data_IF_001572670061
#
_entry.id   IF_001572670061
#
_cell.length_a   1.000
_cell.length_b   1.000
_cell.length_c   1.000
_cell.angle_alpha   90.00
_cell.angle_beta   90.00
_cell.angle_gamma   90.00
#
_symmetry.space_group_name_H-M   'P 1'
#
loop_
_entity.id
_entity.type
_entity.pdbx_description
1 polymer ?
#
# COMPACT_ATOMS: atom_id res chain seq x y z
N UNK A 1 -25.25 4.01 8.34
CA UNK A 1 -26.84 3.48 7.67
C UNK A 1 -25.95 2.19 7.99
N UNK A 2 -27.04 1.07 7.64
CA UNK A 2 -26.94 -0.58 8.02
C UNK A 2 -25.59 -1.34 7.73
N UNK A 3 -24.60 -1.31 8.49
CA UNK A 3 -23.58 -2.45 8.23
C UNK A 3 -23.96 -4.24 7.48
N UNK A 4 -25.33 -4.51 7.22
CA UNK A 4 -25.72 -5.88 7.16
C UNK A 4 -26.32 -5.51 5.80
N UNK A 5 -25.75 -4.76 4.77
CA UNK A 5 -25.33 -4.85 3.27
C UNK A 5 -24.23 -5.21 2.87
N UNK A 6 -24.10 -6.27 3.38
CA UNK A 6 -23.04 -6.96 2.64
C UNK A 6 -23.25 -7.14 1.42
N UNK A 7 -22.48 -7.03 0.65
CA UNK A 7 -22.91 -6.88 -1.08
C UNK A 7 -22.92 -8.12 -1.64
N UNK A 8 -24.48 -8.71 -1.44
CA UNK A 8 -24.87 -9.98 -2.37
C UNK A 8 -24.21 -10.12 -3.88
N UNK A 9 -24.45 -11.33 -4.58
CA UNK A 9 -24.12 -11.40 -5.18
C UNK A 9 -24.91 -10.88 -6.35
N UNK A 10 -24.48 -10.59 -7.15
CA UNK A 10 -25.52 -10.03 -8.27
C UNK A 10 -25.00 -10.76 -9.59
N UNK A 11 -26.51 -10.82 -10.68
CA UNK A 11 -26.42 -11.35 -12.16
C UNK A 11 -25.32 -9.59 -12.46
N UNK A 12 -23.98 -10.05 -13.46
CA UNK A 12 -22.69 -9.23 -14.09
C UNK A 12 -23.52 -8.98 -15.43
N UNK A 13 -25.13 -9.49 -15.65
CA UNK A 13 -25.24 -9.35 -17.23
C UNK A 13 -25.93 -7.38 -17.11
N UNK A 14 -25.80 -6.71 -16.15
CA UNK A 14 -26.29 -5.02 -15.66
C UNK A 14 -25.15 -4.60 -16.63
N UNK A 15 -25.20 -3.44 -17.85
CA UNK A 15 -24.69 -2.74 -18.28
C UNK A 15 -24.44 -1.67 -17.42
N UNK A 16 -25.38 -1.34 -16.68
CA UNK A 16 -25.04 -0.30 -15.41
C UNK A 16 -23.85 -0.77 -14.41
N UNK A 17 -23.59 -1.83 -14.23
CA UNK A 17 -22.61 -2.17 -13.18
C UNK A 17 -21.56 -2.82 -14.13
N UNK A 18 -22.00 -3.47 -15.09
CA UNK A 18 -20.42 -3.60 -15.84
C UNK A 18 -20.38 -3.34 -17.27
N UNK A 19 -19.83 -2.52 -18.22
CA UNK A 19 -20.23 -2.41 -19.24
C UNK A 19 -20.14 -3.52 -20.33
N UNK A 20 -20.49 -3.26 -21.34
CA UNK A 20 -20.49 -3.89 -22.84
C UNK A 20 -19.50 -4.65 -23.26
N UNK A 21 -18.65 -3.36 -23.41
CA UNK A 21 -17.43 -3.47 -24.07
C UNK A 21 -16.08 -4.38 -23.07
N UNK A 22 -16.14 -3.78 -21.70
CA UNK A 22 -15.97 -4.51 -20.91
C UNK A 22 -15.54 -5.77 -20.80
N UNK A 23 -16.74 -6.45 -20.38
CA UNK A 23 -17.16 -7.59 -20.73
C UNK A 23 -16.61 -8.36 -21.91
N UNK A 24 -16.52 -7.88 -22.91
CA UNK A 24 -16.06 -8.03 -24.66
C UNK A 24 -14.90 -8.31 -24.52
N UNK A 25 -13.99 -7.33 -23.82
CA UNK A 25 -12.30 -7.06 -24.01
C UNK A 25 -12.06 -8.46 -23.18
N UNK A 26 -12.72 -9.31 -22.14
CA UNK A 26 -12.09 -10.35 -21.47
C UNK A 26 -12.43 -11.81 -21.74
N UNK A 27 -12.15 -12.63 -22.70
CA UNK A 27 -12.50 -13.75 -22.92
C UNK A 27 -13.34 -14.79 -21.63
N UNK A 28 -12.60 -14.69 -20.47
CA UNK A 28 -12.69 -15.63 -19.38
C UNK A 28 -13.66 -14.93 -18.68
N UNK A 29 -14.57 -13.46 -19.03
CA UNK A 29 -15.99 -13.32 -18.64
C UNK A 29 -17.43 -13.56 -19.78
N UNK A 30 -16.82 -14.43 -20.32
CA UNK A 30 -18.03 -15.00 -21.20
C UNK A 30 -18.80 -15.97 -20.62
N UNK A 31 -20.23 -15.78 -21.28
CA UNK A 31 -21.19 -16.62 -20.60
C UNK A 31 -21.63 -16.01 -19.17
N UNK A 32 -22.49 -16.58 -18.32
CA UNK A 32 -23.18 -16.50 -17.19
C UNK A 32 -21.62 -15.86 -15.86
N UNK A 33 -21.87 -14.79 -15.27
CA UNK A 33 -21.06 -14.07 -14.33
C UNK A 33 -21.99 -13.43 -13.35
N UNK A 34 -21.58 -13.89 -11.80
CA UNK A 34 -22.01 -13.45 -10.85
C UNK A 34 -21.00 -12.00 -10.49
N UNK A 35 -21.10 -10.76 -9.92
CA UNK A 35 -20.22 -9.63 -9.74
C UNK A 35 -20.60 -9.23 -8.44
N UNK A 36 -19.87 -8.86 -7.68
CA UNK A 36 -20.21 -7.94 -6.68
C UNK A 36 -18.86 -6.79 -6.43
N UNK A 37 -19.42 -5.80 -5.87
CA UNK A 37 -18.38 -4.92 -5.39
C UNK A 37 -17.22 -5.12 -4.31
N UNK A 38 -15.80 -4.93 -4.34
CA UNK A 38 -15.06 -5.04 -3.63
C UNK A 38 -14.76 -3.77 -2.94
N UNK A 39 -15.15 -3.33 -1.23
CA UNK A 39 -14.84 -2.27 -0.93
C UNK A 39 -13.49 -1.67 -0.63
N UNK A 40 -13.03 -0.65 -0.53
CA UNK A 40 -11.67 -0.69 0.51
C UNK A 40 -10.53 0.14 -0.96
N UNK A 41 -10.81 -0.27 -1.93
CA UNK A 41 -9.94 1.01 -2.76
C UNK A 41 -9.96 2.29 -2.80
N UNK A 42 -9.04 2.82 -2.84
CA UNK A 42 -9.07 4.03 -2.49
C UNK A 42 -8.91 4.81 -4.22
N UNK A 43 -8.31 4.06 -5.09
CA UNK A 43 -7.94 4.94 -6.33
C UNK A 43 -8.67 3.91 -7.61
N UNK A 44 -8.83 2.60 -7.27
CA UNK A 44 -9.84 1.37 -8.33
C UNK A 44 -10.93 1.24 -8.08
N UNK A 45 -11.79 1.04 -8.95
CA UNK A 45 -12.85 0.82 -8.86
C UNK A 45 -12.63 -0.93 -9.13
N UNK A 46 -13.50 -1.27 -8.21
CA UNK A 46 -12.13 -2.98 -8.00
C UNK A 46 -13.82 -4.14 -8.17
N UNK A 47 -14.61 -5.22 -8.78
CA UNK A 47 -15.54 -6.11 -9.08
C UNK A 47 -14.61 -7.59 -8.86
N UNK A 48 -15.14 -7.96 -7.57
CA UNK A 48 -15.08 -9.49 -7.50
C UNK A 48 -16.09 -10.35 -8.40
N UNK A 49 -15.35 -10.90 -9.74
CA UNK A 49 -16.32 -11.28 -10.68
C UNK A 49 -16.34 -13.22 -10.17
N UNK A 50 -17.46 -13.62 -10.39
CA UNK A 50 -17.48 -15.03 -10.60
C UNK A 50 -17.75 -15.76 -11.65
N UNK A 51 -17.30 -16.53 -12.32
CA UNK A 51 -17.53 -17.67 -13.58
C UNK A 51 -17.85 -18.93 -13.41
N UNK A 52 -18.36 -19.75 -14.37
CA UNK A 52 -17.92 -21.01 -14.42
C UNK A 52 -16.60 -21.84 -14.24
N UNK A 53 -15.24 -21.14 -14.66
CA UNK A 53 -14.36 -21.23 -14.85
C UNK A 53 -13.34 -20.69 -13.49
N UNK A 54 -13.60 -20.23 -13.01
CA UNK A 54 -12.61 -19.33 -11.95
C UNK A 54 -13.80 -18.40 -11.46
N UNK A 55 -12.94 -17.62 -10.20
CA UNK A 55 -13.01 -16.42 -9.83
C UNK A 55 -11.85 -15.03 -9.70
N UNK A 56 -12.20 -14.11 -9.99
CA UNK A 56 -11.15 -12.85 -10.69
C UNK A 56 -11.59 -11.45 -9.76
N UNK A 57 -10.53 -10.42 -9.35
CA UNK A 57 -10.63 -9.35 -9.86
C UNK A 57 -10.56 -8.54 -11.24
N UNK A 58 -11.75 -7.69 -11.35
CA UNK A 58 -11.94 -7.05 -12.25
C UNK A 58 -11.87 -5.41 -12.00
N UNK A 59 -10.80 -4.47 -12.57
CA UNK A 59 -10.38 -3.53 -11.96
C UNK A 59 -10.35 -2.42 -13.42
N UNK A 60 -11.37 -1.26 -13.05
CA UNK A 60 -10.95 0.28 -13.57
C UNK A 60 -9.91 0.87 -12.87
N UNK A 61 -8.91 0.43 -13.59
CA UNK A 61 -7.66 1.08 -12.88
C UNK A 61 -7.87 2.42 -13.19
N UNK A 62 -6.88 3.41 -12.02
CA UNK A 62 -6.99 5.15 -11.85
C UNK A 62 -6.03 5.74 -13.00
N UNK A 63 -6.55 6.49 -14.27
CA UNK A 63 -5.80 7.10 -15.14
C UNK A 63 -4.45 7.91 -14.37
N UNK A 64 -4.39 8.17 -13.33
CA UNK A 64 -3.31 8.19 -12.63
C UNK A 64 -1.79 7.68 -12.74
N UNK A 65 -2.15 6.37 -13.15
CA UNK A 65 -1.07 5.49 -13.53
C UNK A 65 -0.66 5.10 -14.85
N UNK A 66 0.72 5.17 -15.09
CA UNK A 66 1.05 4.93 -16.38
C UNK A 66 0.24 3.13 -17.11
N UNK A 67 0.24 2.89 -18.13
CA UNK A 67 -0.12 1.81 -18.52
C UNK A 67 0.75 0.52 -18.31
N UNK A 68 2.34 1.29 -18.79
CA UNK A 68 3.00 0.27 -18.27
C UNK A 68 2.93 -0.72 -17.33
N UNK A 69 2.42 -0.11 -15.88
CA UNK A 69 2.49 -1.16 -14.78
C UNK A 69 2.12 -2.69 -14.68
N UNK A 70 1.22 -2.78 -16.01
CA UNK A 70 0.72 -4.39 -16.23
C UNK A 70 2.00 -4.75 -16.79
N UNK A 71 2.73 -4.19 -17.26
CA UNK A 71 3.83 -4.84 -17.53
C UNK A 71 4.79 -5.46 -16.56
N UNK A 72 5.09 -4.24 -15.81
CA UNK A 72 5.62 -4.61 -14.29
C UNK A 72 4.98 -5.73 -13.61
N UNK A 73 3.87 -5.35 -12.89
CA UNK A 73 3.10 -6.86 -12.98
C UNK A 73 3.13 -7.97 -13.12
N UNK A 74 2.57 -8.12 -14.61
CA UNK A 74 3.01 -9.46 -15.22
C UNK A 74 4.36 -10.05 -15.39
N UNK A 75 5.64 -9.30 -15.28
CA UNK A 75 7.09 -9.71 -15.47
C UNK A 75 7.20 -9.82 -13.75
N UNK A 76 7.39 -9.26 -12.92
CA UNK A 76 6.94 -9.66 -10.90
C UNK A 76 6.41 -10.63 -10.82
N UNK A 77 4.66 -11.01 -11.24
CA UNK A 77 3.78 -11.95 -10.66
C UNK A 77 4.35 -13.18 -11.44
N UNK A 78 4.97 -12.98 -12.38
CA UNK A 78 5.16 -14.57 -13.54
C UNK A 78 6.20 -15.36 -12.66
N UNK A 79 7.62 -14.51 -12.51
CA UNK A 79 8.48 -14.92 -12.10
C UNK A 79 8.14 -15.49 -10.10
N UNK A 80 7.53 -14.41 -9.74
CA UNK A 80 7.38 -14.89 -8.45
C UNK A 80 6.74 -16.36 -8.51
N UNK A 81 5.47 -16.66 -9.23
CA UNK A 81 5.01 -17.73 -9.50
C UNK A 81 5.86 -18.88 -10.30
N UNK A 82 7.03 -18.56 -10.92
CA UNK A 82 7.99 -19.82 -11.15
C UNK A 82 8.99 -20.14 -10.02
N UNK A 83 9.13 -19.13 -8.91
CA UNK A 83 9.63 -19.52 -7.39
C UNK A 83 8.69 -19.83 -6.69
N UNK A 84 7.29 -20.33 -7.34
CA UNK A 84 6.22 -20.90 -6.03
C UNK A 84 5.64 -20.53 -4.91
N UNK A 85 5.64 -18.81 -5.12
CA UNK A 85 5.09 -17.70 -4.21
C UNK A 85 4.03 -17.20 -5.05
N UNK A 86 3.03 -17.26 -3.91
CA UNK A 86 1.43 -17.51 -4.31
C UNK A 86 1.03 -16.06 -4.47
N UNK A 87 0.74 -16.08 -6.10
CA UNK A 87 0.70 -14.64 -6.41
C UNK A 87 -0.42 -14.53 -7.28
N UNK A 88 -1.28 -13.30 -7.49
CA UNK A 88 -2.18 -12.84 -8.87
C UNK A 88 -1.55 -12.84 -10.32
N UNK A 89 -2.66 -13.53 -10.83
CA UNK A 89 -2.15 -13.23 -12.22
C UNK A 89 -2.82 -12.79 -13.08
N UNK A 90 -2.21 -11.65 -14.32
CA UNK A 90 -2.96 -11.02 -14.89
C UNK A 90 -3.75 -11.85 -16.38
N UNK A 91 -4.86 -11.76 -16.70
CA UNK A 91 -5.45 -12.04 -17.40
C UNK A 91 -5.81 -11.87 -18.75
N UNK A 92 -5.17 -12.04 -19.80
CA UNK A 92 -4.69 -11.47 -21.09
C UNK A 92 -6.67 -10.93 -21.78
N UNK A 93 -6.55 -10.12 -22.30
CA UNK A 93 -7.62 -9.16 -22.57
C UNK A 93 -7.63 -10.14 -24.61
N UNK A 94 -8.77 -9.57 -24.83
CA UNK A 94 -9.19 -10.18 -26.65
C UNK A 94 -8.04 -10.21 -27.49
N UNK A 95 -7.14 -9.13 -27.59
CA UNK A 95 -5.45 -8.88 -28.14
C UNK A 95 -4.52 -9.46 -27.50
N UNK A 96 -4.58 -10.42 -26.46
CA UNK A 96 -3.38 -11.20 -25.60
C UNK A 96 -3.11 -9.76 -24.59
N UNK A 97 -3.30 -8.83 -24.79
CA UNK A 97 -2.66 -7.50 -23.67
C UNK A 97 -3.20 -8.25 -22.38
N UNK A 98 -2.54 -6.87 -21.65
CA UNK A 98 -2.48 -7.50 -20.00
C UNK A 98 -3.68 -6.45 -19.26
N UNK A 99 -4.33 -5.20 -20.23
CA UNK A 99 -4.99 -4.26 -19.77
C UNK A 99 -5.76 -3.70 -21.15
N UNK A 100 -6.82 -3.44 -21.41
CA UNK A 100 -7.64 -2.83 -22.09
C UNK A 100 -8.01 -1.65 -21.96
N UNK A 101 -7.70 -0.45 -22.94
CA UNK A 101 -8.26 0.89 -23.10
C UNK A 101 -9.79 1.18 -23.84
N UNK A 102 -10.76 1.18 -22.82
CA UNK A 102 -11.78 1.26 -23.79
C UNK A 102 -12.69 2.60 -23.67
N UNK A 103 -11.56 3.71 -24.28
CA UNK A 103 -11.60 5.24 -24.26
C UNK A 103 -12.23 5.97 -23.07
N UNK A 104 -13.61 6.04 -22.87
CA UNK A 104 -14.40 7.26 -21.95
C UNK A 104 -14.91 6.10 -20.62
N UNK A 105 -14.91 4.49 -21.07
CA UNK A 105 -14.53 3.69 -19.76
C UNK A 105 -13.37 3.26 -18.83
N UNK A 106 -12.49 4.29 -19.84
CA UNK A 106 -11.47 3.84 -18.78
C UNK A 106 -10.48 2.55 -19.23
N UNK A 107 -9.30 2.50 -18.38
CA UNK A 107 -8.80 1.19 -18.39
C UNK A 107 -8.62 0.11 -17.85
N UNK A 108 -9.10 -1.30 -18.02
CA UNK A 108 -9.31 -2.05 -17.26
C UNK A 108 -8.65 -3.08 -17.36
N UNK A 109 -8.19 -4.22 -16.32
CA UNK A 109 -7.30 -5.05 -16.34
C UNK A 109 -8.36 -6.43 -15.39
N UNK A 110 -7.69 -7.40 -15.67
CA UNK A 110 -8.59 -8.58 -15.40
C UNK A 110 -7.65 -9.64 -14.85
N UNK A 111 -7.42 -10.03 -13.03
CA UNK A 111 -6.64 -10.63 -12.47
C UNK A 111 -7.40 -12.20 -11.76
N UNK A 112 -6.52 -13.02 -11.64
CA UNK A 112 -6.45 -14.23 -10.72
C UNK A 112 -7.09 -14.00 -9.48
N UNK A 113 -8.60 -14.36 -8.95
CA UNK A 113 -8.34 -13.97 -7.39
C UNK A 113 -8.05 -14.77 -6.30
N UNK A 114 -7.01 -14.51 -5.44
CA UNK A 114 -6.14 -15.26 -4.60
C UNK A 114 -6.97 -16.00 -3.34
N UNK A 115 -8.06 -15.58 -2.82
CA UNK A 115 -9.52 -16.13 -1.73
C UNK A 115 -8.49 -15.02 -0.62
N UNK A 116 -8.60 -15.77 0.92
CA UNK A 116 -8.12 -15.12 2.07
C UNK A 116 -8.92 -13.89 2.49
N UNK A 117 -8.59 -13.42 3.12
CA UNK A 117 -9.10 -11.71 3.64
C UNK A 117 -7.95 -10.70 3.93
N UNK A 118 -8.01 -10.08 3.96
CA UNK A 118 -7.13 -8.69 4.69
C UNK A 118 -7.37 -8.15 5.97
N UNK A 119 -6.80 -7.88 6.46
CA UNK A 119 -7.21 -6.62 7.95
C UNK A 119 -6.48 -5.39 7.88
N UNK A 120 -7.06 -4.33 8.01
CA UNK A 120 -7.11 -3.15 8.49
C UNK A 120 -5.92 -2.90 9.87
N UNK A 121 -6.32 -3.79 10.61
CA UNK A 121 -4.93 -3.56 11.44
C UNK A 121 -4.14 -4.60 12.01
N UNK A 122 -3.02 -4.98 12.87
CA UNK A 122 -2.89 -6.29 13.51
C UNK A 122 -3.55 -6.66 15.17
N UNK A 123 -3.71 -7.77 14.90
CA UNK A 123 -4.77 -8.67 16.30
C UNK A 123 -3.37 -9.45 16.98
N UNK A 124 -2.40 -9.47 16.83
CA UNK A 124 -1.61 -10.86 17.20
C UNK A 124 -0.08 -10.63 16.69
N UNK A 125 0.90 -10.92 17.86
CA UNK A 125 2.41 -10.81 17.55
C UNK A 125 2.44 -11.86 16.27
N UNK A 126 1.57 -13.17 16.38
CA UNK A 126 1.74 -14.22 15.74
C UNK A 126 1.64 -14.12 13.95
N UNK A 127 0.21 -12.90 13.93
CA UNK A 127 0.28 -12.42 12.65
C UNK A 127 1.18 -11.15 12.18
N UNK A 128 1.52 -10.66 12.92
CA UNK A 128 2.64 -9.72 12.65
C UNK A 128 3.99 -10.69 12.11
N UNK A 129 4.51 -11.61 13.03
CA UNK A 129 5.62 -12.40 12.63
C UNK A 129 5.16 -12.92 11.22
N UNK A 130 3.75 -13.63 10.92
CA UNK A 130 3.42 -13.95 9.90
C UNK A 130 3.94 -13.16 8.03
N UNK A 131 3.32 -11.81 8.48
CA UNK A 131 3.16 -10.73 7.96
C UNK A 131 4.77 -10.67 7.46
N UNK A 132 5.33 -10.40 8.00
CA UNK A 132 6.83 -10.13 7.93
C UNK A 132 7.40 -11.58 7.98
N UNK A 133 7.26 -12.48 7.95
CA UNK A 133 7.98 -13.92 6.74
C UNK A 133 7.34 -14.05 5.78
N UNK A 134 6.04 -13.66 5.34
CA UNK A 134 5.62 -13.50 4.05
C UNK A 134 6.63 -12.38 2.82
N UNK A 135 6.78 -10.95 3.61
CA UNK A 135 7.02 -9.95 2.72
C UNK A 135 8.67 -10.96 2.63
N UNK A 136 9.64 -11.22 3.60
CA UNK A 136 10.58 -11.46 3.71
C UNK A 136 11.04 -13.01 2.31
N UNK A 137 10.26 -13.52 2.36
CA UNK A 137 9.72 -14.81 0.92
C UNK A 137 9.49 -14.32 -0.44
N UNK A 138 9.12 -12.84 -0.17
CA UNK A 138 8.69 -11.76 -1.40
C UNK A 138 10.09 -11.43 -1.96
N UNK A 139 10.85 -10.89 -1.24
CA UNK A 139 12.38 -10.66 -1.47
C UNK A 139 12.89 -11.40 -1.68
N UNK A 140 13.30 -12.41 -1.49
CA UNK A 140 14.07 -13.69 -1.54
C UNK A 140 13.51 -14.78 -3.20
N UNK A 141 12.27 -14.53 -3.22
CA UNK A 141 11.95 -14.99 -4.38
C UNK A 141 12.25 -14.03 -5.64
N UNK A 142 12.10 -12.47 -5.18
CA UNK A 142 13.19 -11.87 -6.20
C UNK A 142 13.90 -11.42 -6.10
N UNK A 143 15.43 -12.31 -5.74
CA UNK A 143 16.03 -12.02 -5.48
C UNK A 143 17.37 -12.03 -7.01
N UNK A 144 17.37 -12.97 -7.59
CA UNK A 144 17.49 -12.85 -8.76
C UNK A 144 16.02 -12.58 -10.01
N UNK A 145 15.36 -11.52 -9.66
CA UNK A 145 14.89 -10.23 -10.83
C UNK A 145 15.44 -9.27 -11.84
N UNK A 146 16.05 -9.84 -12.43
CA UNK A 146 17.21 -8.29 -12.98
C UNK A 146 16.09 -7.28 -14.27
N UNK A 147 15.18 -7.81 -14.88
CA UNK A 147 14.05 -6.97 -15.42
C UNK A 147 14.21 -5.42 -15.19
N UNK A 148 14.60 -4.24 -15.98
CA UNK A 148 13.84 -3.17 -15.38
C UNK A 148 12.50 -2.75 -15.36
N UNK A 149 12.13 -2.29 -14.39
CA UNK A 149 10.62 -2.20 -13.67
C UNK A 149 10.32 -0.37 -14.53
N UNK A 150 9.26 -0.19 -15.20
CA UNK A 150 8.71 1.25 -16.31
C UNK A 150 7.98 2.07 -15.11
N UNK A 151 8.56 3.30 -15.52
CA UNK A 151 7.99 4.03 -14.09
C UNK A 151 6.46 4.09 -14.50
N UNK A 152 6.07 3.97 -12.89
CA UNK A 152 4.42 4.09 -13.02
C UNK A 152 3.76 5.29 -13.07
N UNK A 153 4.20 6.59 -13.72
CA UNK A 153 3.78 7.41 -14.22
C UNK A 153 3.11 8.58 -13.37
N UNK A 154 3.55 8.40 -11.89
CA UNK A 154 3.69 9.30 -10.90
C UNK A 154 4.79 9.50 -9.99
N UNK A 155 5.34 10.64 -9.53
CA UNK A 155 6.26 10.78 -8.76
C UNK A 155 6.21 10.05 -7.24
N UNK A 156 6.18 8.94 -7.24
CA UNK A 156 5.86 8.20 -6.00
C UNK A 156 6.90 8.04 -4.91
N UNK A 157 6.66 8.54 -4.02
CA UNK A 157 8.08 8.54 -2.46
C UNK A 157 9.43 9.10 -3.29
N UNK A 158 9.25 10.41 -3.91
CA UNK A 158 9.65 11.71 -4.23
C UNK A 158 9.53 12.42 -2.87
N UNK A 159 11.16 12.39 -2.27
CA UNK A 159 10.93 13.30 -1.05
C UNK A 159 11.16 14.38 -1.19
N UNK A 160 12.64 14.84 -1.70
CA UNK A 160 12.36 16.19 -2.43
C UNK A 160 11.50 16.82 -3.21
N UNK A 161 10.64 16.30 -3.76
CA UNK A 161 9.38 16.91 -4.81
C UNK A 161 8.16 16.65 -3.40
N UNK A 162 8.11 15.85 -2.69
CA UNK A 162 7.23 16.21 -1.49
C UNK A 162 7.30 17.50 -0.35
N UNK A 163 8.44 17.73 -0.15
CA UNK A 163 9.11 18.52 0.67
C UNK A 163 9.19 20.37 -0.46
N UNK A 164 9.29 20.09 -1.16
CA UNK A 164 9.08 21.18 -2.18
C UNK A 164 7.61 21.77 -2.57
N UNK A 165 6.93 20.86 -2.66
CA UNK A 165 5.33 20.89 -2.74
C UNK A 165 4.63 21.58 -1.17
N UNK A 166 5.11 20.94 -0.38
CA UNK A 166 5.16 21.10 1.08
C UNK A 166 5.34 22.93 1.34
N UNK A 167 6.77 23.18 1.44
CA UNK A 167 6.69 24.61 1.00
C UNK A 167 5.99 25.43 0.49
N UNK A 168 5.51 25.15 -0.65
CA UNK A 168 5.33 26.06 -1.63
C UNK A 168 3.57 26.11 -0.84
N UNK A 169 2.50 25.09 -0.13
CA UNK A 169 1.71 25.19 0.10
C UNK A 169 1.25 25.94 1.66
N UNK A 170 2.68 26.01 2.66
CA UNK A 170 3.41 26.60 3.63
C UNK A 170 2.78 27.91 3.01
N UNK A 171 3.18 28.48 2.27
CA UNK A 171 3.47 30.32 1.54
C UNK A 171 2.37 30.31 1.06
N UNK A 172 1.78 29.55 0.29
CA UNK A 172 0.57 29.74 -0.67
C UNK A 172 -0.67 30.04 -0.01
N UNK A 173 -0.76 29.52 1.32
CA UNK A 173 -1.98 29.02 1.79
C UNK A 173 -2.31 29.63 3.07
N UNK A 174 -1.42 30.70 3.38
CA UNK A 174 -1.27 31.42 4.80
C UNK A 174 -2.51 31.67 5.46
N UNK A 175 -3.71 32.05 4.87
CA UNK A 175 -5.35 32.91 4.76
C UNK A 175 -5.96 31.47 4.70
N UNK A 176 -5.29 30.55 4.72
CA UNK A 176 -5.95 29.67 4.51
C UNK A 176 -7.33 28.97 6.08
N UNK A 177 -7.76 28.73 6.27
CA UNK A 177 -8.77 28.41 7.77
C UNK A 177 -8.36 27.58 8.55
N UNK A 178 -7.54 26.56 7.73
CA UNK A 178 -6.15 25.68 8.60
C UNK A 178 -5.01 25.78 8.81
N UNK A 179 -4.64 27.01 8.45
CA UNK A 179 -3.48 27.45 8.25
C UNK A 179 -2.78 27.71 9.71
N UNK A 180 -3.35 28.30 10.99
CA UNK A 180 -3.36 28.26 12.31
C UNK A 180 -3.23 27.02 12.97
N UNK A 181 -3.37 25.79 12.16
CA UNK A 181 -3.02 24.41 12.98
C UNK A 181 -1.57 23.57 12.00
N UNK A 182 -1.94 23.74 10.47
CA UNK A 182 -1.29 22.98 9.27
C UNK A 182 0.52 23.57 9.33
N UNK A 183 0.10 24.99 9.22
CA UNK A 183 1.77 25.64 9.02
C UNK A 183 2.40 25.36 9.84
N UNK A 184 2.22 25.61 11.46
CA UNK A 184 3.15 25.22 12.74
C UNK A 184 3.59 23.53 12.19
N UNK A 185 2.66 23.10 11.95
CA UNK A 185 2.64 20.98 11.61
C UNK A 185 3.77 21.08 10.53
N UNK A 186 3.76 21.96 9.54
CA UNK A 186 4.60 21.68 8.49
C UNK A 186 5.55 22.12 8.45
N UNK A 187 5.94 23.06 9.36
CA UNK A 187 7.62 23.69 9.81
C UNK A 187 8.04 22.38 10.44
N UNK A 188 7.38 21.93 11.69
CA UNK A 188 7.83 21.16 12.80
C UNK A 188 8.17 19.64 11.21
N UNK A 189 7.80 19.43 10.15
CA UNK A 189 7.56 18.11 9.62
C UNK A 189 9.25 18.44 8.62
N UNK A 190 9.71 19.71 8.13
CA UNK A 190 10.79 20.43 7.39
C UNK A 190 11.50 20.18 8.66
N UNK A 191 11.80 20.55 9.84
CA UNK A 191 12.28 20.61 10.81
C UNK A 191 13.01 19.07 11.04
N UNK A 192 11.97 18.28 11.29
CA UNK A 192 12.45 16.66 11.50
C UNK A 192 13.13 16.14 10.34
N UNK A 193 12.58 16.68 9.09
CA UNK A 193 13.47 16.12 7.82
C UNK A 193 14.95 16.24 8.48
N UNK A 194 14.89 17.69 8.13
CA UNK A 194 16.60 18.01 8.73
C UNK A 194 17.35 17.40 9.74
N UNK A 195 16.78 17.01 10.72
CA UNK A 195 17.25 16.69 11.59
C UNK A 195 17.70 15.01 11.38
N UNK A 196 16.27 14.37 10.51
CA UNK A 196 17.18 12.87 10.22
C UNK A 196 17.94 12.86 9.00
N UNK A 197 18.96 14.33 8.22
CA UNK A 197 19.15 14.14 7.09
C UNK A 197 19.13 13.16 6.07
N UNK A 198 20.27 13.26 4.92
CA UNK A 198 20.05 12.65 4.26
C UNK A 198 19.94 10.87 4.27
N UNK A 199 19.05 10.59 2.95
CA UNK A 199 18.83 9.12 3.28
C UNK A 199 19.56 8.23 3.14
N UNK A 200 19.58 6.79 3.77
CA UNK A 200 20.80 5.84 3.78
C UNK A 200 20.54 5.47 2.41
N UNK A 201 22.00 5.06 1.88
CA UNK A 201 22.19 4.81 0.40
C UNK A 201 22.22 3.40 0.51
N UNK A 202 21.81 2.49 0.09
CA UNK A 202 21.15 1.25 -0.11
C UNK A 202 21.52 0.82 -1.23
N UNK A 203 21.11 -0.46 -1.41
CA UNK A 203 21.43 -1.51 -3.16
C UNK A 203 19.75 -1.30 -3.45
N UNK A 204 19.16 -0.46 -4.56
CA UNK A 204 17.55 -0.56 -4.71
C UNK A 204 17.33 -2.48 -4.78
N UNK A 205 16.10 -2.73 -4.23
CA UNK A 205 15.27 -4.24 -4.59
C UNK A 205 13.87 -3.59 -5.20
N UNK A 206 13.71 -5.00 -6.05
CA UNK A 206 12.27 -4.97 -6.08
C UNK A 206 11.19 -4.90 -4.88
N UNK A 207 10.50 -3.34 -4.74
CA UNK A 207 9.51 -3.85 -3.42
C UNK A 207 8.16 -3.48 -4.02
N UNK A 208 7.04 -3.99 -3.16
CA UNK A 208 6.11 -3.60 -3.16
C UNK A 208 5.52 -1.91 -3.52
N UNK A 209 6.13 -1.42 -2.99
CA UNK A 209 5.97 0.30 -2.46
C UNK A 209 4.90 1.26 -2.10
N UNK A 210 3.66 -0.03 -1.73
CA UNK A 210 2.67 0.56 -0.72
C UNK A 210 2.20 -0.34 -0.08
N UNK A 211 3.39 -1.42 1.18
CA UNK A 211 3.06 -2.12 1.66
C UNK A 211 2.30 -2.05 2.89
N UNK A 212 0.57 -1.90 3.01
CA UNK A 212 -0.08 -1.69 3.75
C UNK A 212 -0.59 -2.73 4.60
N UNK A 213 -0.94 -3.14 5.98
CA UNK A 213 -1.57 -4.30 6.02
C UNK A 213 -2.67 -4.73 5.54
N UNK A 214 -3.44 -4.11 4.62
CA UNK A 214 -4.79 -3.74 3.90
C UNK A 214 -4.17 -5.08 2.33
N UNK A 215 -2.57 -5.08 2.11
CA UNK A 215 -2.65 -5.26 1.08
C UNK A 215 -2.01 -6.42 1.27
N UNK A 216 -2.28 -7.06 2.27
CA UNK A 216 -1.06 -8.27 2.24
C UNK A 216 -2.83 -9.06 3.17
N UNK A 217 -2.88 -10.54 2.47
CA UNK A 217 -4.04 -11.78 2.38
C UNK A 217 -3.49 -12.96 3.39
N UNK A 218 -4.48 -12.78 4.11
CA UNK A 218 -4.49 -14.26 5.00
C UNK A 218 -5.59 -15.13 4.80
N UNK A 219 -5.32 -16.59 5.03
CA UNK A 219 -5.87 -17.83 4.66
C UNK A 219 -7.49 -17.58 4.97
N UNK A 220 -7.40 -16.82 5.99
CA UNK A 220 -8.30 -16.71 7.19
C UNK A 220 -8.91 -15.97 8.05
N UNK A 221 -10.26 -15.26 8.54
CA UNK A 221 -10.81 -14.22 9.42
C UNK A 221 -10.21 -14.78 10.96
N UNK A 222 -10.49 -16.22 11.26
CA UNK A 222 -10.20 -16.71 11.92
C UNK A 222 -8.84 -17.97 12.76
N UNK A 223 -7.90 -17.91 13.87
CA UNK A 223 -7.21 -18.95 13.65
C UNK A 223 -7.36 -20.28 13.61
N UNK A 224 -6.62 -21.14 12.95
CA UNK A 224 -5.03 -20.20 12.53
C UNK A 224 -4.97 -19.79 11.72
N UNK A 225 -5.70 -19.78 10.53
CA UNK A 225 -5.97 -18.88 9.42
C UNK A 225 -5.78 -17.53 9.39
N UNK A 226 -5.94 -16.94 10.38
CA UNK A 226 -5.70 -15.34 10.34
C UNK A 226 -4.19 -14.49 10.73
N UNK A 227 -3.71 -15.80 11.37
CA UNK A 227 -2.57 -15.77 11.86
C UNK A 227 -1.13 -16.34 10.32
N UNK A 228 -1.89 -16.70 8.97
CA UNK A 228 -1.11 -16.93 7.72
C UNK A 228 -1.42 -16.36 6.69
N UNK A 229 -0.59 -15.72 6.56
CA UNK A 229 -0.11 -14.15 5.36
C UNK A 229 0.34 -15.66 4.59
N UNK A 230 -0.16 -15.35 3.06
CA UNK A 230 0.44 -16.05 2.21
C UNK A 230 0.35 -15.30 0.52
N UNK A 231 -0.15 -13.97 1.01
CA UNK A 231 0.02 -13.79 -0.45
C UNK A 231 0.15 -12.01 -0.40
N UNK A 232 0.89 -11.55 -1.65
CA UNK A 232 0.65 -9.83 -1.18
C UNK A 232 -0.48 -9.47 -2.80
N UNK A 233 -0.85 -8.25 -2.83
CA UNK A 233 -1.95 -7.62 -3.50
C UNK A 233 -1.82 -6.35 -3.53
N UNK A 234 -2.66 -5.36 -4.65
CA UNK A 234 -2.02 -3.92 -4.95
C UNK A 234 -0.77 -3.45 -5.63
N UNK A 235 -0.24 -4.42 -6.62
CA UNK A 235 0.95 -4.25 -6.99
C UNK A 235 1.30 -3.28 -8.00
N UNK A 236 0.32 -2.26 -8.19
CA UNK A 236 0.89 -1.46 -8.98
C UNK A 236 1.70 -0.15 -8.66
N UNK A 237 2.39 -0.53 -7.14
CA UNK A 237 3.75 0.60 -6.86
C UNK A 237 4.44 -0.35 -6.81
N UNK A 238 4.50 -0.98 -7.64
CA UNK A 238 6.21 -2.17 -7.92
C UNK A 238 7.08 -1.29 -8.51
N UNK A 239 8.46 -1.25 -7.93
CA UNK A 239 9.85 -0.35 -7.82
C UNK A 239 10.65 -0.82 -7.64
N UNK A 240 12.17 0.01 -8.12
CA UNK A 240 13.15 -0.30 -7.33
C UNK A 240 13.43 0.55 -6.59
N UNK A 241 13.69 -0.09 -5.54
CA UNK A 241 14.48 1.32 -4.27
C UNK A 241 14.58 0.35 -2.74
N UNK A 242 15.35 1.06 -1.78
CA UNK A 242 15.87 0.33 -0.83
C UNK A 242 14.87 -0.19 0.09
N UNK A 243 15.64 -1.26 0.30
CA UNK A 243 14.56 -2.06 1.62
C UNK A 243 14.54 -0.91 2.89
N UNK A 244 14.43 -0.22 3.06
CA UNK A 244 14.32 0.88 3.82
C UNK A 244 12.97 1.57 3.41
N UNK A 245 12.74 1.89 2.59
CA UNK A 245 11.47 2.67 1.52
C UNK A 245 10.38 1.36 1.92
N UNK A 246 10.34 0.65 1.58
CA UNK A 246 8.87 -1.22 1.97
C UNK A 246 9.05 -0.86 3.07
N UNK A 247 10.16 -1.54 3.99
CA UNK A 247 9.62 -1.74 5.59
C UNK A 247 9.40 -0.78 6.59
N UNK A 248 10.10 0.93 6.18
CA UNK A 248 9.74 1.63 6.73
C UNK A 248 8.06 2.55 6.58
N UNK A 249 7.26 1.86 5.19
CA UNK A 249 5.72 2.04 5.06
C UNK A 249 5.20 0.79 5.64
N UNK A 250 5.94 -0.41 5.84
CA UNK A 250 5.05 -1.75 6.23
C UNK A 250 5.07 -1.31 7.62
N UNK A 251 6.13 -1.04 8.29
CA UNK A 251 5.70 -0.59 9.93
C UNK A 251 5.45 0.08 10.56
N UNK A 252 5.31 1.62 9.78
CA UNK A 252 4.26 3.01 9.26
C UNK A 252 3.18 2.06 9.76
N UNK A 253 2.55 1.36 9.04
CA UNK A 253 1.22 1.17 8.63
C UNK A 253 0.59 -0.26 9.89
N UNK A 254 1.77 -0.86 9.99
CA UNK A 254 1.37 -2.18 10.74
C UNK A 254 1.13 -1.73 12.18
N UNK A 255 2.54 -0.88 12.38
CA UNK A 255 2.41 -0.60 13.59
C UNK A 255 1.73 0.50 14.93
N UNK A 256 0.84 1.11 13.75
CA UNK A 256 -0.13 1.68 14.24
C UNK A 256 -1.42 1.60 15.05
N UNK A 257 -1.11 1.06 16.57
CA UNK A 257 -2.36 0.56 16.69
C UNK A 257 -3.77 1.28 16.49
N UNK A 258 -3.56 2.40 16.76
CA UNK A 258 -4.84 3.52 16.38
C UNK A 258 -5.12 3.56 14.74
N UNK A 259 -4.67 3.11 13.93
CA UNK A 259 -4.80 3.32 12.42
C UNK A 259 -4.71 4.86 11.90
N UNK A 260 -4.31 5.12 10.76
CA UNK A 260 -4.54 6.05 9.91
C UNK A 260 -4.91 7.29 10.22
N UNK A 261 -6.76 7.26 10.53
CA UNK A 261 -7.32 8.19 10.37
C UNK A 261 -7.68 8.77 11.95
N UNK A 262 -6.92 8.80 12.62
CA UNK A 262 -6.93 9.58 14.47
C UNK A 262 -5.88 10.02 14.73
N UNK A 263 -6.35 10.67 15.96
CA UNK A 263 -4.93 11.86 16.16
C UNK A 263 -4.02 10.74 17.31
N UNK A 264 -5.07 9.62 17.65
CA UNK A 264 -4.34 8.96 18.74
C UNK A 264 -3.37 7.83 18.71
N UNK A 265 -2.17 8.06 18.00
CA UNK A 265 -1.52 7.12 16.48
C UNK A 265 -0.21 6.65 18.46
N UNK A 266 -0.06 5.52 18.74
CA UNK A 266 0.39 4.76 19.25
C UNK A 266 2.02 3.51 18.15
N UNK A 267 2.56 3.36 19.03
CA UNK A 267 3.78 3.07 18.84
C UNK A 267 3.90 1.35 18.76
N UNK A 268 3.29 0.21 18.34
CA UNK A 268 3.03 -1.17 19.16
C UNK A 268 4.30 -2.06 18.69
N UNK A 269 5.27 -1.80 19.87
CA UNK A 269 6.71 -2.26 20.01
C UNK A 269 6.96 -3.89 19.44
N UNK A 270 5.75 -4.60 20.31
CA UNK A 270 5.67 -6.02 20.01
C UNK A 270 5.28 -6.54 18.44
N UNK A 271 4.64 -5.97 17.90
CA UNK A 271 4.40 -5.87 16.35
C UNK A 271 5.97 -6.16 15.14
N UNK A 272 6.32 -4.53 16.10
CA UNK A 272 7.64 -4.19 15.37
C UNK A 272 8.78 -5.37 15.10
N UNK A 273 8.65 -5.84 17.06
CA UNK A 273 9.50 -6.92 16.97
C UNK A 273 9.10 -8.35 15.94
N UNK A 274 8.07 -8.97 16.51
CA UNK A 274 7.45 -9.77 15.71
C UNK A 274 7.63 -9.75 14.33
N UNK A 275 7.16 -8.62 13.68
CA UNK A 275 7.13 -8.66 12.08
C UNK A 275 8.46 -8.71 11.72
N UNK A 276 9.44 -7.99 12.65
CA UNK A 276 11.00 -7.74 11.77
C UNK A 276 11.40 -9.04 11.84
N UNK A 277 11.25 -9.99 13.37
CA UNK A 277 11.73 -11.27 13.01
C UNK A 277 11.27 -12.31 12.04
N UNK A 278 9.86 -11.78 11.99
CA UNK A 278 9.30 -12.74 10.92
C UNK A 278 10.06 -12.66 9.66
N UNK A 279 10.47 -11.15 9.12
CA UNK A 279 11.53 -11.05 7.85
C UNK A 279 12.32 -11.24 7.83
N UNK A 280 13.32 -10.98 8.94
CA UNK A 280 14.99 -11.20 9.13
C UNK A 280 14.91 -12.21 8.78
N UNK A 281 14.20 -13.69 9.57
CA UNK A 281 14.61 -14.99 9.25
C UNK A 281 13.57 -15.73 8.38
N UNK A 282 13.16 -14.93 7.64
CA UNK A 282 12.55 -15.85 6.58
C UNK A 282 13.72 -16.34 5.59
N UNK A 283 12.99 -17.68 5.20
CA UNK A 283 13.77 -18.41 4.16
C UNK A 283 14.04 -17.91 3.37
N UNK A 284 15.59 -17.87 2.52
CA UNK A 284 16.19 -17.23 1.75
C UNK A 284 16.27 -15.83 1.39
N UNK A 285 16.38 -15.17 2.24
CA UNK A 285 16.26 -13.89 2.45
C UNK A 285 17.69 -13.43 2.91
N UNK A 286 18.35 -12.71 1.94
CA UNK A 286 19.75 -12.11 1.98
C UNK A 286 19.71 -10.59 2.87
N UNK A 287 20.06 -9.89 3.49
CA UNK A 287 20.14 -8.63 4.14
C UNK A 287 21.22 -7.86 4.64
N UNK A 288 22.04 -7.26 4.38
CA UNK A 288 23.35 -6.92 4.40
C UNK A 288 23.78 -5.69 5.72
N UNK A 289 24.58 -5.82 6.47
CA UNK A 289 24.58 -4.76 7.25
C UNK A 289 24.08 -3.49 7.47
N UNK A 290 24.79 -2.86 5.62
CA UNK A 290 24.21 -1.77 5.67
C UNK A 290 22.54 -1.68 5.42
N UNK A 291 22.21 -2.50 4.67
CA UNK A 291 20.38 -2.80 4.78
C UNK A 291 19.78 -2.80 6.07
N UNK A 292 20.45 -3.36 7.08
CA UNK A 292 19.78 -3.37 8.02
C UNK A 292 20.07 -2.43 9.31
N UNK A 293 21.19 -1.52 8.69
CA UNK A 293 21.11 -0.59 9.54
C UNK A 293 20.59 1.01 8.44
N UNK A 294 19.94 0.95 7.59
CA UNK A 294 19.24 1.37 6.89
C UNK A 294 17.87 1.48 7.49
N UNK A 295 17.27 0.31 8.22
CA UNK A 295 16.13 0.25 9.07
C UNK A 295 15.78 0.75 10.12
N UNK A 296 16.59 1.03 10.58
CA UNK A 296 16.67 2.14 12.16
C UNK A 296 16.17 3.13 11.77
N UNK A 297 15.68 4.55 10.47
CA UNK A 297 15.31 5.26 10.51
C UNK A 297 14.27 5.31 9.42
N UNK A 298 14.09 4.40 9.16
CA UNK A 298 12.83 4.11 7.77
C UNK A 298 11.56 4.63 8.69
N UNK A 299 11.21 3.77 9.52
CA UNK A 299 9.37 4.42 10.20
C UNK A 299 9.52 5.55 10.18
N UNK A 300 10.57 6.87 10.58
CA UNK A 300 10.24 8.38 10.68
C UNK A 300 10.29 8.62 9.89
N UNK A 301 11.46 8.56 8.64
CA UNK A 301 11.34 9.02 7.24
C UNK A 301 10.07 8.86 6.45
N UNK A 302 9.25 7.59 6.29
CA UNK A 302 8.15 7.56 5.59
C UNK A 302 6.95 7.85 6.76
N UNK A 303 7.00 7.75 7.60
CA UNK A 303 5.99 8.48 8.85
C UNK A 303 5.94 10.22 8.06
N UNK A 304 7.30 11.00 8.16
CA UNK A 304 7.07 12.40 8.02
C UNK A 304 6.74 12.70 6.42
N UNK A 305 7.31 11.71 5.25
CA UNK A 305 6.66 11.94 4.20
C UNK A 305 5.34 12.01 4.11
N UNK A 306 4.50 10.89 4.67
CA UNK A 306 3.23 10.81 4.54
C UNK A 306 2.65 11.86 5.49
N UNK A 307 2.94 12.18 6.39
CA UNK A 307 2.70 13.42 7.33
C UNK A 307 2.76 14.99 6.30
N UNK A 308 3.61 15.23 5.50
CA UNK A 308 3.88 16.26 4.56
C UNK A 308 2.82 16.52 3.51
N UNK A 309 2.73 15.24 2.91
CA UNK A 309 1.38 15.43 1.92
C UNK A 309 -0.12 15.28 2.70
N UNK A 310 -0.08 14.95 3.73
CA UNK A 310 -1.02 15.42 4.28
C UNK A 310 -1.49 16.77 4.73
N UNK A 311 -0.27 17.31 5.50
CA UNK A 311 -0.27 18.70 5.67
C UNK A 311 -0.65 19.49 4.57
N UNK A 312 0.41 19.16 2.97
CA UNK A 312 0.20 20.35 2.08
C UNK A 312 -1.86 19.32 1.51
N UNK A 313 -2.03 18.62 1.57
CA UNK A 313 -3.31 18.17 0.91
C UNK A 313 -4.22 18.86 2.09
N UNK A 314 -4.21 18.40 3.59
CA UNK A 314 -5.07 19.55 4.06
C UNK A 314 -5.15 21.19 3.71
N UNK A 315 -4.09 21.94 2.61
CA UNK A 315 -4.08 23.15 3.01
C UNK A 315 -4.59 23.28 1.02
N UNK A 316 -4.58 22.43 0.34
CA UNK A 316 -4.70 22.16 -1.12
C UNK A 316 -6.02 21.31 -1.60
N UNK A 317 -6.52 20.52 -0.58
CA UNK A 317 -7.67 19.67 -0.99
C UNK A 317 -8.19 19.02 -2.01
N UNK A 318 -7.11 18.34 -2.92
CA UNK A 318 -7.41 18.18 -4.15
C UNK A 318 -6.94 16.50 -4.43
N UNK A 319 -5.99 16.09 -3.49
CA UNK A 319 -5.50 14.61 -3.47
C UNK A 319 -5.82 13.57 -3.11
N UNK A 320 -5.88 13.42 -1.59
CA UNK A 320 -6.66 12.41 -0.65
C UNK A 320 -8.06 12.29 -0.75
N UNK A 321 -9.49 11.49 -0.96
CA UNK A 321 -10.71 11.29 -0.08
C UNK A 321 -10.91 11.72 0.87
N UNK A 322 -11.85 11.89 1.31
CA UNK A 322 -12.21 12.22 2.60
C UNK A 322 -13.86 11.24 2.67
N UNK A 323 -13.91 11.27 4.55
CA UNK A 323 -15.10 10.43 5.21
C UNK A 323 -16.19 10.95 5.35
N UNK A 324 -17.11 11.68 4.18
CA UNK A 324 -17.95 12.62 4.46
C UNK A 324 -19.40 12.57 6.32
N UNK A 325 -19.21 11.24 5.98
CA UNK A 325 -19.48 10.91 7.74
C UNK A 325 -19.33 11.21 8.74
N UNK A 326 -17.96 11.65 8.89
CA UNK A 326 -17.04 11.77 9.98
C UNK A 326 -16.42 13.00 9.32
N UNK A 327 -16.69 13.96 8.62
CA UNK A 327 -15.69 14.93 8.56
C UNK A 327 -16.43 15.98 7.51
N UNK A 328 -16.31 17.14 8.17
CA UNK A 328 -17.06 18.15 7.73
C UNK A 328 -16.63 18.83 5.66
N UNK A 329 -15.03 17.47 5.55
CA UNK A 329 -14.32 18.81 4.20
C UNK A 329 -12.97 17.74 4.24
N UNK A 330 -11.83 18.13 2.70
CA UNK A 330 -11.08 16.92 2.81
C UNK A 330 -9.99 17.94 3.84
N UNK A 331 -10.05 19.25 3.90
CA UNK A 331 -9.30 20.01 4.55
C UNK A 331 -9.17 19.28 6.45
N UNK A 332 -10.10 19.46 6.95
CA UNK A 332 -10.15 18.73 7.99
C UNK A 332 -10.12 17.25 8.42
N UNK A 333 -9.86 16.29 7.19
CA UNK A 333 -9.84 14.74 7.44
C UNK A 333 -8.33 14.77 7.35
N UNK A 334 -7.63 15.40 6.35
CA UNK A 334 -6.49 15.30 6.19
C UNK A 334 -5.74 16.20 7.30
N UNK A 335 -6.03 17.24 8.02
CA UNK A 335 -5.63 17.67 9.27
C UNK A 335 -5.64 16.70 10.11
N UNK A 336 -6.10 16.27 10.49
CA UNK A 336 -6.53 14.99 11.72
C UNK A 336 -5.20 14.08 11.39
N UNK A 337 -5.44 13.67 9.68
CA UNK A 337 -4.31 12.62 9.72
C UNK A 337 -2.93 13.11 9.53
N UNK A 338 -2.83 14.24 9.32
CA UNK A 338 -1.28 14.70 9.48
C UNK A 338 -0.80 14.94 10.64
N UNK A 339 -2.07 15.18 11.67
CA UNK A 339 -1.63 15.29 12.96
C UNK A 339 -1.64 14.15 13.58
N UNK A 340 -2.07 13.03 13.51
CA UNK A 340 -1.99 11.60 13.58
C UNK A 340 -0.54 11.20 13.38
N UNK A 341 0.08 10.95 11.91
CA UNK A 341 0.81 10.68 11.57
C UNK A 341 2.51 11.73 12.03
N UNK A 342 2.15 13.13 12.58
CA UNK A 342 2.97 13.63 13.76
C UNK A 342 3.15 12.89 14.96
N UNK A 343 1.88 12.35 15.54
CA UNK A 343 2.35 11.89 16.65
C UNK A 343 2.66 10.06 16.98
N UNK A 344 2.56 9.46 15.70
CA UNK A 344 3.14 8.22 15.35
C UNK A 344 4.80 8.72 15.18
N UNK A 345 5.22 9.32 14.40
CA UNK A 345 6.43 9.49 14.27
C UNK A 345 7.17 10.15 15.55
N UNK A 346 6.79 10.65 16.60
CA UNK A 346 7.11 10.70 17.78
C UNK A 346 7.36 9.62 18.40
N UNK A 347 6.41 9.08 18.48
CA UNK A 347 6.08 8.17 19.17
C UNK A 347 7.30 6.52 18.90
N UNK A 348 7.12 6.63 17.54
CA UNK A 348 8.49 5.61 16.65
C UNK A 348 9.44 6.10 16.61
N UNK A 349 10.37 7.53 16.70
CA UNK A 349 11.12 8.17 17.22
C UNK A 349 11.72 7.75 18.77
N UNK A 350 11.07 8.27 19.46
CA UNK A 350 11.14 7.97 20.87
C UNK A 350 11.40 6.12 21.69
N UNK A 351 10.84 5.34 20.40
CA UNK A 351 11.21 3.97 20.58
C UNK A 351 12.65 3.39 19.84
N UNK A 352 13.21 4.67 18.79
CA UNK A 352 14.23 4.12 18.20
C UNK A 352 15.51 3.01 18.59
N UNK A 353 16.24 3.71 19.76
CA UNK A 353 16.63 3.00 20.94
C UNK A 353 16.73 1.21 20.60
N UNK A 354 15.25 0.79 21.07
CA UNK A 354 14.55 -0.53 21.41
C UNK A 354 14.38 -1.01 20.22
N UNK A 355 14.25 -0.22 19.26
CA UNK A 355 13.86 -1.06 17.44
C UNK A 355 15.73 -1.33 17.07
N UNK A 356 16.32 -0.55 17.15
CA UNK A 356 17.98 -0.85 16.91
C UNK A 356 18.35 -2.07 16.97
N UNK A 357 18.30 -2.04 18.85
CA UNK A 357 18.93 -2.99 19.58
C UNK A 357 18.13 -4.56 19.09
N UNK A 358 16.59 -4.45 18.79
CA UNK A 358 15.91 -5.75 17.73
C UNK A 358 16.57 -5.87 16.62
N UNK A 359 17.12 -5.21 16.25
CA UNK A 359 17.67 -5.29 14.10
C UNK A 359 18.83 -5.66 14.75
N UNK A 360 19.64 -5.20 15.31
CA UNK A 360 20.78 -5.75 15.54
C UNK A 360 21.06 -7.20 16.29
N UNK A 361 19.93 -7.76 17.16
CA UNK A 361 19.83 -8.74 17.74
C UNK A 361 19.29 -10.19 17.02
N UNK A 362 18.88 -9.59 15.48
CA UNK A 362 18.03 -10.14 14.94
C UNK A 362 19.17 -10.50 13.60
N UNK A 363 20.75 -9.78 14.02
CA UNK A 363 21.49 -10.09 12.71
C UNK A 363 22.31 -11.41 12.19
#
# INVERSE_FOLDING_TARGET
MNESARASWRDGADPKVLPAAVREAFPALAGPIEIRPLPGGLLHRSLHVRTRDGEYVLQRVADVFAPEIHDNIDAVTGHLSSRGFPTTRLVPAIDGRHSMSLGAEGRWRLMTHLGGVSFRRLRSEAQAESAGRLVGRFHAALADFDRPLAPMGIPYRDTGRILAVLREALEGHSDHRLAGEMVPLGEKVLAAFRELGPAPETPPRVIHGDLKLENLLFEDREPPGCDRAFALIDLDTLMRAPLWVELGDAWRSWCNAAGEDTSDARFEMAFFEASARGFLRAPGIDVSTEERESLVTSIERLTLELCARYVTDALEERYFGWDAERFPGRGEHNAVRASGQWRFFEAARRRRPERESVLRSLA
#
